data_IF_185466005806
#
_entry.id   IF_185466005806
#
_cell.length_a   1.000
_cell.length_b   1.000
_cell.length_c   1.000
_cell.angle_alpha   90.00
_cell.angle_beta   90.00
_cell.angle_gamma   90.00
#
_symmetry.space_group_name_H-M   'P 1'
#
loop_
_entity.id
_entity.type
_entity.pdbx_description
1 polymer ?
#
# COMPACT_ATOMS: atom_id res chain seq x y z
N UNK A 1 -0.74 21.88 18.81
CA UNK A 1 -1.50 20.67 18.67
C UNK A 1 -0.77 19.69 17.19
N UNK A 2 0.46 19.05 17.06
CA UNK A 2 0.81 18.61 15.54
C UNK A 2 -0.13 17.32 14.93
N UNK A 3 -1.06 16.74 15.41
CA UNK A 3 -1.77 15.88 15.50
C UNK A 3 -2.24 15.39 14.33
N UNK A 4 -1.74 16.27 13.02
CA UNK A 4 -2.36 15.92 11.68
C UNK A 4 -1.36 15.55 10.63
N UNK A 5 -0.29 15.22 11.13
CA UNK A 5 0.33 15.09 10.40
C UNK A 5 0.57 13.35 10.18
N UNK A 6 0.75 12.46 11.97
CA UNK A 6 0.50 11.08 11.98
C UNK A 6 -0.70 10.73 11.25
N UNK A 7 -1.55 11.02 11.01
CA UNK A 7 -3.08 10.57 10.35
C UNK A 7 -2.75 10.44 8.84
N UNK A 8 -1.66 10.80 8.01
CA UNK A 8 -1.77 10.25 7.00
C UNK A 8 -0.69 9.02 6.87
N UNK A 9 0.07 9.09 8.07
CA UNK A 9 0.80 7.99 7.83
C UNK A 9 0.68 6.92 8.40
N UNK A 10 -0.33 7.20 9.34
CA UNK A 10 -1.55 6.07 9.71
C UNK A 10 -2.37 5.55 8.68
N UNK A 11 -3.35 6.69 8.19
CA UNK A 11 -3.56 6.14 6.31
C UNK A 11 -2.62 5.44 5.63
N UNK A 12 -1.71 5.42 5.44
CA UNK A 12 -0.58 4.56 4.61
C UNK A 12 -0.12 3.22 4.82
N UNK A 13 -0.24 3.23 7.07
CA UNK A 13 0.13 1.88 7.25
C UNK A 13 -1.09 1.06 7.20
N UNK A 14 -2.41 1.62 7.57
CA UNK A 14 -3.61 1.27 7.35
C UNK A 14 -3.73 0.27 5.67
N UNK A 15 -3.61 0.86 4.76
CA UNK A 15 -3.57 1.00 3.10
C UNK A 15 -2.56 -0.44 2.91
N UNK A 16 -1.46 -0.28 3.58
CA UNK A 16 -0.04 -0.96 3.12
C UNK A 16 -0.54 -2.67 4.07
N UNK A 17 -1.23 -2.41 5.31
CA UNK A 17 -1.73 -3.38 5.99
C UNK A 17 -2.48 -4.61 5.17
N UNK A 18 -3.63 -3.86 4.62
CA UNK A 18 -5.06 -4.22 3.93
C UNK A 18 -4.35 -4.70 2.46
N UNK A 19 -3.35 -4.29 3.00
CA UNK A 19 -2.71 -4.86 1.21
C UNK A 19 -1.64 -6.06 1.82
N UNK A 20 -1.15 -5.92 2.42
CA UNK A 20 -0.36 -6.97 2.98
C UNK A 20 -1.26 -8.34 3.16
N UNK A 21 -2.19 -7.95 3.63
CA UNK A 21 -3.42 -9.02 4.01
C UNK A 21 -4.23 -9.73 2.51
N UNK A 22 -4.73 -8.52 2.18
CA UNK A 22 -4.79 -9.07 0.74
C UNK A 22 -3.98 -10.36 -0.05
N UNK A 23 -2.51 -9.68 -0.17
CA UNK A 23 -1.63 -10.58 -0.56
C UNK A 23 -1.03 -11.57 0.08
N UNK A 24 -0.84 -11.98 0.89
CA UNK A 24 -0.91 -13.32 1.78
C UNK A 24 -1.86 -14.24 1.73
N UNK A 25 -3.38 -13.88 1.75
CA UNK A 25 -4.63 -14.58 1.44
C UNK A 25 -4.82 -15.09 -0.11
N UNK A 26 -3.78 -14.40 -0.84
CA UNK A 26 -3.70 -15.01 -2.65
C UNK A 26 -3.44 -15.85 -2.28
N UNK A 27 -1.82 -15.50 -2.10
CA UNK A 27 -0.80 -16.53 -1.68
C UNK A 27 -0.74 -17.50 -1.39
N UNK A 28 -1.88 -17.98 -0.71
CA UNK A 28 -2.72 -19.19 -0.39
C UNK A 28 -3.42 -20.01 -1.40
N UNK A 29 -3.46 -19.34 -2.21
CA UNK A 29 -4.07 -20.07 -3.51
C UNK A 29 -2.98 -20.18 -4.76
N UNK A 30 -1.60 -19.82 -4.49
CA UNK A 30 -0.63 -19.92 -5.21
C UNK A 30 0.36 -21.38 -5.40
N UNK A 31 0.29 -22.22 -6.18
CA UNK A 31 0.73 -23.30 -6.49
C UNK A 31 2.13 -23.33 -5.46
N UNK A 32 2.76 -24.52 -5.03
CA UNK A 32 4.16 -25.23 -4.29
C UNK A 32 4.83 -24.90 -5.32
N UNK A 33 5.32 -24.26 -6.36
CA UNK A 33 6.29 -24.09 -7.38
C UNK A 33 6.85 -23.02 -7.05
N UNK A 34 8.85 -22.99 -6.93
CA UNK A 34 9.19 -21.47 -6.58
C UNK A 34 9.30 -20.84 -7.84
N UNK A 35 9.08 -21.34 -9.10
CA UNK A 35 8.58 -20.00 -10.29
C UNK A 35 7.53 -19.13 -10.23
N UNK A 36 6.55 -19.72 -9.60
CA UNK A 36 5.32 -19.62 -9.49
C UNK A 36 5.17 -18.12 -8.65
N UNK A 37 5.78 -18.49 -7.13
CA UNK A 37 5.67 -17.99 -5.98
C UNK A 37 6.89 -16.74 -6.12
N UNK A 38 8.06 -16.89 -7.02
CA UNK A 38 9.26 -15.81 -7.37
C UNK A 38 7.96 -14.79 -8.32
N UNK A 39 7.50 -15.43 -9.64
CA UNK A 39 6.54 -14.47 -10.20
C UNK A 39 5.13 -13.59 -9.72
N UNK A 40 4.70 -14.69 -8.92
CA UNK A 40 3.72 -13.83 -7.61
C UNK A 40 4.43 -12.80 -6.89
N UNK A 41 5.50 -12.88 -5.99
CA UNK A 41 6.03 -11.35 -5.50
C UNK A 41 6.42 -10.91 -6.42
N UNK A 42 6.78 -10.64 -7.31
CA UNK A 42 7.13 -9.90 -8.58
C UNK A 42 6.33 -8.93 -8.76
N UNK A 43 5.21 -9.76 -9.16
CA UNK A 43 3.89 -8.94 -10.13
C UNK A 43 3.21 -8.30 -8.72
N UNK A 44 3.17 -9.03 -7.33
CA UNK A 44 2.69 -7.85 -6.55
C UNK A 44 3.23 -6.92 -6.34
N UNK A 45 4.66 -6.54 -6.10
CA UNK A 45 5.78 -6.03 -6.13
C UNK A 45 5.20 -4.39 -7.09
N UNK A 46 4.85 -4.77 -8.27
CA UNK A 46 4.51 -3.67 -9.07
C UNK A 46 2.98 -3.52 -9.34
N UNK A 47 2.09 -4.49 -8.61
CA UNK A 47 0.65 -4.45 -8.65
C UNK A 47 1.14 -3.16 -7.40
N UNK A 48 1.76 -2.85 -6.23
CA UNK A 48 1.64 -2.04 -5.40
C UNK A 48 1.97 -0.47 -5.36
N UNK A 49 2.84 -0.38 -6.70
CA UNK A 49 3.26 1.08 -7.54
C UNK A 49 1.86 1.59 -7.39
N UNK A 50 1.04 1.12 -8.49
CA UNK A 50 -0.59 2.24 -8.19
C UNK A 50 -1.16 2.69 -6.92
N UNK A 51 -1.40 1.90 -6.12
CA UNK A 51 -2.03 2.03 -4.52
C UNK A 51 -0.91 2.83 -3.80
N UNK A 52 0.39 2.88 -4.33
CA UNK A 52 1.28 3.57 -3.22
C UNK A 52 1.36 5.12 -4.22
N UNK A 53 1.13 5.43 -5.25
CA UNK A 53 1.27 6.86 -5.54
C UNK A 53 -0.57 7.45 -5.80
N UNK A 54 -1.64 6.72 -5.13
CA UNK A 54 -2.77 6.58 -4.98
C UNK A 54 -2.46 7.72 -3.64
N UNK A 55 -2.14 7.02 -2.43
CA UNK A 55 -1.74 7.35 -1.02
C UNK A 55 -0.89 8.78 -0.77
N UNK A 56 0.02 8.49 -1.66
CA UNK A 56 0.96 9.45 -1.83
C UNK A 56 0.45 10.91 -2.21
N UNK A 57 -0.31 10.48 -3.38
CA UNK A 57 -0.76 12.09 -3.93
C UNK A 57 -1.83 12.16 -2.75
N UNK A 58 -2.51 11.56 -2.05
CA UNK A 58 -3.70 11.81 -1.09
C UNK A 58 -3.38 12.64 -0.10
N UNK A 59 -1.50 12.36 0.73
CA UNK A 59 -1.00 12.23 1.45
C UNK A 59 -0.34 14.52 1.19
N UNK A 60 -0.06 14.45 -0.28
CA UNK A 60 0.27 15.23 -0.75
C UNK A 60 -1.02 16.83 -1.05
N UNK A 61 -2.29 16.20 -1.12
CA UNK A 61 -3.30 16.67 -1.10
C UNK A 61 -3.79 17.67 0.13
N UNK A 62 -3.80 17.07 1.18
CA UNK A 62 -3.95 17.31 2.45
C UNK A 62 -3.19 18.18 2.73
N UNK A 63 -1.61 18.24 2.70
CA UNK A 63 -1.32 19.62 2.81
C UNK A 63 -1.69 21.16 2.02
N UNK A 64 -2.24 20.81 0.98
CA UNK A 64 -2.66 21.91 0.15
C UNK A 64 -3.74 22.66 1.04
N UNK A 65 -4.42 22.46 1.90
CA UNK A 65 -5.52 22.89 2.89
C UNK A 65 -4.85 24.07 4.25
N UNK A 66 -3.62 23.63 3.97
CA UNK A 66 -2.91 24.92 5.36
C UNK A 66 -2.68 26.38 4.68
N UNK A 67 -3.16 26.40 3.33
CA UNK A 67 -2.32 27.46 2.69
C UNK A 67 -3.66 28.13 1.86
N UNK A 68 -4.77 28.16 2.62
CA UNK A 68 -6.69 28.72 1.85
C UNK A 68 -6.77 29.28 3.37
#
# INVERSE_FOLDING_TARGET
MRWRSPLAGLAIIAGLVLYVVAVVTLAEFVPDHVLAETLYYVVTGIVWIWPAVSVIGWARKDDGSQQG
#
